data_IF_885455568280
#
_entry.id   IF_885455568280
#
_cell.length_a   1.000
_cell.length_b   1.000
_cell.length_c   1.000
_cell.angle_alpha   90.00
_cell.angle_beta   90.00
_cell.angle_gamma   90.00
#
_symmetry.space_group_name_H-M   'P 1'
#
loop_
_entity.id
_entity.type
_entity.pdbx_description
1 polymer ?
#
# COMPACT_ATOMS: atom_id res chain seq x y z
N UNK A 1 -23.38 -34.35 32.51
CA UNK A 1 -23.75 -34.71 33.92
C UNK A 1 -24.65 -33.79 34.52
N UNK A 2 -26.04 -34.30 34.59
CA UNK A 2 -27.01 -33.18 35.22
C UNK A 2 -27.04 -34.29 36.54
N UNK A 3 -27.48 -33.70 37.72
CA UNK A 3 -27.46 -34.10 38.94
C UNK A 3 -28.70 -33.45 39.31
N UNK A 4 -29.47 -32.81 39.54
CA UNK A 4 -30.52 -33.45 40.57
C UNK A 4 -30.19 -32.53 41.91
N UNK A 5 -31.56 -32.10 42.44
CA UNK A 5 -31.86 -31.12 43.64
C UNK A 5 -32.44 -32.01 44.23
N UNK A 6 -32.64 -32.14 45.69
CA UNK A 6 -33.86 -31.58 46.31
C UNK A 6 -33.01 -31.06 48.13
N UNK A 7 -34.07 -29.98 48.26
CA UNK A 7 -35.15 -29.74 49.72
C UNK A 7 -33.61 -29.73 50.70
N UNK A 8 -33.80 -28.78 51.45
CA UNK A 8 -33.90 -28.44 52.76
C UNK A 8 -34.64 -27.08 52.73
N UNK A 9 -35.70 -27.71 54.04
CA UNK A 9 -36.82 -26.47 54.77
C UNK A 9 -36.01 -26.02 55.89
N UNK A 10 -36.20 -24.71 55.86
CA UNK A 10 -35.63 -24.02 57.64
C UNK A 10 -36.49 -22.54 57.64
N UNK A 11 -37.35 -22.41 58.55
CA UNK A 11 -37.82 -21.69 59.16
C UNK A 11 -38.22 -20.47 58.98
N UNK A 12 -39.40 -19.89 58.73
CA UNK A 12 -40.07 -19.19 59.30
C UNK A 12 -39.54 -18.33 60.75
N UNK A 13 -39.24 -17.14 60.61
CA UNK A 13 -38.56 -16.79 61.39
C UNK A 13 -39.52 -15.21 61.78
N UNK A 14 -40.85 -15.03 62.31
CA UNK A 14 -41.70 -14.15 62.40
C UNK A 14 -40.94 -13.38 63.42
N UNK A 15 -39.94 -12.28 63.52
CA UNK A 15 -39.09 -11.34 63.75
C UNK A 15 -40.50 -10.12 64.43
N UNK A 16 -41.37 -10.36 65.39
CA UNK A 16 -41.51 -8.95 66.42
C UNK A 16 -41.32 -8.31 66.21
N UNK A 17 -41.85 -7.26 66.29
CA UNK A 17 -41.87 -5.69 66.48
C UNK A 17 -41.06 -5.14 67.57
N UNK A 18 -39.55 -4.92 67.17
CA UNK A 18 -38.94 -3.83 67.79
C UNK A 18 -39.37 -2.54 67.33
N UNK A 19 -39.82 -1.87 68.71
CA UNK A 19 -40.24 -0.36 68.68
C UNK A 19 -39.28 0.32 67.80
N UNK A 20 -39.28 0.81 66.76
CA UNK A 20 -38.18 2.19 66.40
C UNK A 20 -38.33 3.09 67.03
N UNK A 21 -37.21 3.37 68.08
CA UNK A 21 -36.86 4.54 68.98
C UNK A 21 -38.13 5.71 68.11
N UNK A 22 -38.96 6.34 68.71
CA UNK A 22 -39.89 7.41 68.64
C UNK A 22 -38.79 8.62 68.18
N UNK A 23 -38.16 8.55 66.95
CA UNK A 23 -37.51 9.57 66.89
C UNK A 23 -38.80 11.05 67.26
N UNK A 24 -37.93 11.75 68.79
CA UNK A 24 -38.16 13.10 69.05
C UNK A 24 -38.21 14.07 67.87
N UNK A 25 -39.48 14.00 67.65
CA UNK A 25 -39.94 14.77 66.47
C UNK A 25 -39.30 16.34 66.86
N UNK A 26 -38.96 16.85 66.01
CA UNK A 26 -37.69 18.23 66.31
C UNK A 26 -39.74 18.69 66.48
N UNK A 27 -39.13 19.85 67.66
CA UNK A 27 -40.28 20.72 68.08
C UNK A 27 -41.21 21.35 66.63
N UNK A 28 -42.68 20.80 66.65
CA UNK A 28 -43.10 22.02 65.48
C UNK A 28 -43.54 22.72 65.37
N UNK A 29 -42.25 23.42 64.98
CA UNK A 29 -42.13 24.81 64.56
C UNK A 29 -43.80 25.82 63.70
N UNK A 30 -44.87 26.41 64.47
CA UNK A 30 -45.86 26.89 63.53
C UNK A 30 -45.59 27.07 61.70
N UNK A 31 -46.34 26.19 60.90
CA UNK A 31 -45.93 26.04 59.49
C UNK A 31 -46.02 27.55 59.09
N UNK A 32 -45.20 28.58 59.08
CA UNK A 32 -44.84 29.95 58.84
C UNK A 32 -44.85 29.90 57.10
N UNK A 33 -46.48 29.89 57.04
CA UNK A 33 -47.12 29.91 55.59
C UNK A 33 -46.31 31.06 54.62
N UNK A 34 -46.20 32.11 55.41
CA UNK A 34 -45.69 33.47 54.42
C UNK A 34 -43.77 33.09 54.50
N UNK A 35 -43.06 32.53 54.90
CA UNK A 35 -41.71 32.18 54.88
C UNK A 35 -42.21 30.94 53.75
N UNK A 36 -42.88 30.01 53.24
CA UNK A 36 -43.13 29.19 52.34
C UNK A 36 -43.59 29.81 51.42
N UNK A 37 -44.52 30.93 51.32
CA UNK A 37 -45.03 31.41 50.29
C UNK A 37 -43.40 32.03 49.46
N UNK A 38 -42.28 33.22 50.18
CA UNK A 38 -41.45 33.72 49.79
C UNK A 38 -40.23 32.59 49.30
N UNK A 39 -40.31 31.26 49.77
CA UNK A 39 -39.42 30.43 48.99
C UNK A 39 -40.14 30.12 47.92
N UNK A 40 -41.01 29.86 47.71
CA UNK A 40 -41.76 29.24 46.54
C UNK A 40 -41.71 30.10 45.82
N UNK A 41 -41.70 31.37 46.16
CA UNK A 41 -41.83 32.75 45.01
C UNK A 41 -40.17 32.87 44.42
N UNK A 42 -39.19 32.71 45.33
CA UNK A 42 -37.59 32.70 45.31
C UNK A 42 -37.22 31.45 44.10
N UNK A 43 -37.88 29.99 44.92
CA UNK A 43 -37.42 29.04 43.35
C UNK A 43 -38.82 29.04 42.51
N UNK A 44 -39.45 30.00 42.11
CA UNK A 44 -40.04 29.99 40.96
C UNK A 44 -39.66 30.95 40.32
N UNK A 45 -38.76 32.10 40.62
CA UNK A 45 -38.38 33.27 39.87
C UNK A 45 -36.79 32.58 39.26
N UNK A 46 -36.49 31.58 40.66
CA UNK A 46 -34.99 30.97 40.13
C UNK A 46 -35.25 29.58 38.54
N UNK A 47 -36.39 29.44 38.91
CA UNK A 47 -36.92 28.32 37.82
C UNK A 47 -37.11 28.95 36.62
N UNK A 48 -37.62 29.84 36.44
CA UNK A 48 -38.17 30.93 35.21
C UNK A 48 -36.56 31.47 34.76
N UNK A 49 -35.99 32.28 35.67
CA UNK A 49 -34.45 32.42 35.32
C UNK A 49 -33.72 31.60 34.31
N UNK A 50 -33.47 30.06 35.01
CA UNK A 50 -33.35 29.34 34.21
C UNK A 50 -33.65 29.13 33.10
N UNK A 51 -34.78 28.97 32.98
CA UNK A 51 -35.88 28.45 31.21
C UNK A 51 -35.92 29.33 30.60
N UNK A 52 -35.54 30.97 30.99
CA UNK A 52 -35.13 31.70 30.12
C UNK A 52 -33.50 31.81 29.29
N UNK A 53 -32.28 31.29 30.69
CA UNK A 53 -31.10 31.37 29.92
C UNK A 53 -31.34 29.93 29.08
N UNK A 54 -32.04 28.84 29.24
CA UNK A 54 -32.12 27.22 28.71
C UNK A 54 -32.28 27.73 26.92
N UNK A 55 -33.46 28.50 27.51
CA UNK A 55 -34.54 29.06 25.56
C UNK A 55 -33.31 29.93 24.59
N UNK A 56 -32.37 30.69 25.62
CA UNK A 56 -31.05 31.05 25.08
C UNK A 56 -30.30 30.55 24.57
N UNK A 57 -29.51 29.83 25.68
CA UNK A 57 -28.32 28.67 25.21
C UNK A 57 -28.51 27.80 24.05
N UNK A 58 -30.17 26.70 24.50
CA UNK A 58 -30.70 25.83 23.73
C UNK A 58 -30.41 26.40 22.08
N UNK A 59 -30.36 27.36 21.22
CA UNK A 59 -30.34 27.73 19.53
C UNK A 59 -28.60 27.98 19.19
N UNK A 60 -28.04 28.21 20.17
CA UNK A 60 -26.39 29.17 20.16
C UNK A 60 -25.79 27.47 20.20
N UNK A 61 -26.26 26.00 21.28
CA UNK A 61 -26.06 24.71 21.72
C UNK A 61 -26.01 24.10 20.29
N UNK A 62 -27.62 24.42 19.37
CA UNK A 62 -27.68 23.65 18.27
C UNK A 62 -26.78 24.19 17.34
N UNK A 63 -26.23 25.26 16.87
CA UNK A 63 -25.62 26.08 15.75
C UNK A 63 -24.05 25.45 16.21
N UNK A 64 -23.70 25.68 17.20
CA UNK A 64 -22.21 24.85 17.28
C UNK A 64 -22.42 23.29 17.02
N UNK A 65 -23.44 22.73 17.20
CA UNK A 65 -23.50 21.27 16.53
C UNK A 65 -23.67 21.13 15.60
N UNK A 66 -23.87 21.75 14.71
CA UNK A 66 -24.09 22.09 13.30
C UNK A 66 -23.05 22.56 12.89
N UNK A 67 -22.53 23.77 12.82
CA UNK A 67 -21.06 24.00 12.34
C UNK A 67 -19.75 22.45 12.94
N UNK A 68 -19.94 22.20 14.26
CA UNK A 68 -19.14 21.05 14.14
C UNK A 68 -19.36 19.82 13.33
N UNK A 69 -20.33 19.26 13.29
CA UNK A 69 -21.10 18.43 12.24
C UNK A 69 -20.38 18.45 10.70
N UNK A 70 -21.10 19.97 10.47
CA UNK A 70 -20.09 20.48 8.93
C UNK A 70 -18.90 20.42 8.86
N UNK A 71 -17.95 21.15 9.98
CA UNK A 71 -16.45 20.95 9.52
C UNK A 71 -16.24 20.02 9.71
N UNK A 72 -16.63 19.01 10.43
CA UNK A 72 -16.26 17.38 10.22
C UNK A 72 -16.12 16.69 9.42
N UNK A 73 -17.43 16.93 8.46
CA UNK A 73 -17.67 16.41 7.30
C UNK A 73 -17.10 17.14 6.12
N UNK A 74 -16.49 18.48 6.20
CA UNK A 74 -15.55 18.89 5.51
C UNK A 74 -13.99 18.77 5.85
N UNK A 75 -13.78 18.21 6.94
CA UNK A 75 -12.05 17.32 7.03
C UNK A 75 -12.08 16.91 6.53
N UNK A 76 -13.09 15.50 7.05
CA UNK A 76 -13.01 14.20 6.71
C UNK A 76 -13.25 14.79 5.07
N UNK A 77 -13.75 15.02 4.17
CA UNK A 77 -13.47 15.61 2.56
C UNK A 77 -12.09 15.81 2.29
N UNK A 78 -11.73 16.77 3.03
CA UNK A 78 -10.67 17.21 2.78
C UNK A 78 -9.45 16.28 3.07
N UNK A 79 -9.39 15.49 3.98
CA UNK A 79 -8.18 14.46 4.10
C UNK A 79 -8.88 13.32 3.50
N UNK A 80 -9.52 12.62 2.49
CA UNK A 80 -9.58 11.71 1.38
C UNK A 80 -9.40 12.92 0.11
N UNK A 81 -9.52 14.06 0.00
CA UNK A 81 -9.14 14.39 -1.11
C UNK A 81 -7.39 14.66 -1.09
N UNK A 82 -7.03 15.00 0.04
CA UNK A 82 -5.26 15.11 0.03
C UNK A 82 -4.80 13.69 0.52
N UNK A 83 -5.43 12.90 0.79
CA UNK A 83 -4.76 10.99 0.86
C UNK A 83 -4.82 10.75 -0.56
N UNK A 84 -6.12 11.56 -1.64
CA UNK A 84 -5.75 11.04 -3.11
C UNK A 84 -5.32 11.64 -3.44
N UNK A 85 -4.81 12.65 -3.67
CA UNK A 85 -3.98 13.55 -4.07
C UNK A 85 -2.23 13.47 -3.51
N UNK A 86 -2.11 12.70 -2.55
CA UNK A 86 -0.91 11.61 -2.26
C UNK A 86 -0.81 10.25 -2.88
N UNK A 87 -1.51 9.81 -3.07
CA UNK A 87 -1.81 8.66 -3.73
C UNK A 87 -1.33 8.98 -5.55
N UNK A 88 -2.03 9.91 -6.06
CA UNK A 88 -1.64 10.11 -7.01
C UNK A 88 -0.30 11.17 -7.47
N UNK A 89 0.29 11.70 -6.60
CA UNK A 89 1.79 12.07 -6.76
C UNK A 89 2.70 10.95 -6.83
N UNK A 90 2.56 10.11 -5.40
CA UNK A 90 3.08 9.21 -5.76
C UNK A 90 3.16 7.94 -6.62
N UNK A 91 2.06 8.14 -7.38
CA UNK A 91 1.67 7.17 -8.95
C UNK A 91 2.50 7.94 -9.56
N UNK A 92 2.53 9.40 -9.95
CA UNK A 92 3.04 9.94 -10.62
C UNK A 92 4.79 9.70 -10.67
N UNK A 93 5.58 10.01 -9.24
CA UNK A 93 6.74 9.97 -9.24
C UNK A 93 7.32 8.74 -9.76
N UNK A 94 6.75 7.63 -9.34
CA UNK A 94 7.11 6.15 -9.25
C UNK A 94 7.04 5.98 -10.89
N UNK A 95 6.15 6.44 -11.94
CA UNK A 95 5.97 6.43 -13.50
C UNK A 95 7.30 7.11 -14.25
N UNK A 96 7.40 8.21 -13.29
CA UNK A 96 8.49 9.00 -13.97
C UNK A 96 9.96 8.82 -13.40
N UNK A 97 10.20 8.25 -12.15
CA UNK A 97 11.37 7.34 -12.04
C UNK A 97 11.63 5.53 -12.94
N UNK A 98 10.72 5.02 -13.14
CA UNK A 98 10.45 3.76 -13.72
C UNK A 98 10.88 4.10 -15.27
N UNK A 99 10.12 5.07 -15.93
CA UNK A 99 10.57 5.59 -17.33
C UNK A 99 12.01 5.94 -17.34
N UNK A 100 12.40 6.66 -16.31
CA UNK A 100 13.37 7.29 -16.60
C UNK A 100 14.54 5.72 -16.55
N UNK A 101 14.64 5.04 -15.26
CA UNK A 101 15.19 4.21 -15.22
C UNK A 101 15.62 3.42 -16.64
N UNK A 102 14.11 3.28 -17.41
CA UNK A 102 14.32 2.54 -18.56
C UNK A 102 14.70 3.17 -19.94
N UNK A 103 14.63 4.72 -19.50
CA UNK A 103 15.31 5.57 -20.82
C UNK A 103 16.74 5.60 -20.47
N UNK A 104 17.10 5.44 -19.51
CA UNK A 104 18.77 5.13 -19.39
C UNK A 104 19.05 3.37 -19.66
N UNK A 105 18.45 2.72 -19.19
CA UNK A 105 18.82 1.61 -19.93
C UNK A 105 18.41 1.01 -21.04
N UNK A 106 17.49 1.33 -21.73
CA UNK A 106 17.79 1.04 -23.54
C UNK A 106 19.02 1.32 -24.42
N UNK A 107 19.67 1.91 -23.95
CA UNK A 107 21.36 2.01 -24.03
C UNK A 107 21.95 0.45 -24.07
N UNK A 108 22.13 -0.03 -23.16
CA UNK A 108 22.77 -0.97 -22.75
C UNK A 108 22.19 -2.02 -22.03
N UNK A 109 20.73 -2.26 -21.72
CA UNK A 109 20.02 -3.68 -21.46
C UNK A 109 19.33 -4.12 -22.81
N UNK A 110 19.21 -5.34 -22.83
CA UNK A 110 18.61 -6.36 -23.63
C UNK A 110 16.94 -5.60 -23.30
N UNK A 111 16.86 -6.01 -22.09
CA UNK A 111 15.52 -5.61 -21.83
C UNK A 111 15.27 -4.33 -20.74
N UNK A 112 14.89 -3.61 -21.09
CA UNK A 112 14.97 -1.99 -20.11
C UNK A 112 13.94 -2.10 -19.09
N UNK A 113 12.83 -3.11 -18.91
CA UNK A 113 12.08 -3.21 -17.92
C UNK A 113 12.39 -4.07 -16.96
N UNK A 114 13.29 -5.36 -17.38
CA UNK A 114 14.27 -6.11 -15.98
C UNK A 114 15.27 -5.13 -15.30
N UNK A 115 15.65 -4.03 -15.71
CA UNK A 115 16.24 -3.07 -15.30
C UNK A 115 15.84 -2.52 -13.74
N UNK A 116 14.73 -2.02 -14.87
CA UNK A 116 13.85 -1.18 -13.89
C UNK A 116 13.22 -2.12 -12.44
N UNK A 117 12.93 -3.51 -12.74
CA UNK A 117 12.44 -4.23 -11.90
C UNK A 117 13.49 -4.85 -10.60
N UNK A 118 14.80 -4.45 -10.96
CA UNK A 118 15.69 -5.16 -9.83
C UNK A 118 16.42 -3.93 -9.59
N UNK A 119 16.14 -2.56 -9.28
CA UNK A 119 16.53 -1.87 -8.73
C UNK A 119 15.55 -1.47 -7.51
N UNK A 120 15.94 -0.47 -6.79
CA UNK A 120 14.96 -0.01 -5.84
C UNK A 120 14.61 1.17 -6.07
N UNK A 121 13.37 1.70 -6.82
CA UNK A 121 12.76 3.00 -7.24
C UNK A 121 12.67 4.02 -6.11
N UNK A 122 12.38 3.78 -5.28
CA UNK A 122 12.37 4.94 -4.01
C UNK A 122 13.48 5.71 -3.52
N UNK A 123 15.16 4.97 -3.87
CA UNK A 123 16.29 5.26 -3.42
C UNK A 123 16.98 6.46 -4.23
N UNK A 124 16.32 6.45 -5.17
CA UNK A 124 16.01 7.57 -6.72
C UNK A 124 15.80 9.01 -6.53
N UNK A 125 14.92 9.06 -5.84
CA UNK A 125 14.10 10.21 -5.34
C UNK A 125 13.78 10.99 -3.73
N UNK A 126 14.26 12.22 -4.10
CA UNK A 126 14.82 13.39 -2.48
C UNK A 126 13.50 13.60 -1.93
N UNK A 127 13.54 14.06 -1.19
CA UNK A 127 12.58 14.40 -0.29
C UNK A 127 11.75 15.66 -1.06
N UNK A 128 12.68 16.07 -2.66
CA UNK A 128 12.13 17.42 -3.08
C UNK A 128 10.81 16.33 -4.37
N UNK A 129 11.44 15.45 -4.16
CA UNK A 129 10.70 14.79 -5.54
C UNK A 129 11.92 14.75 -6.65
N UNK A 130 12.60 14.98 -6.44
CA UNK A 130 14.08 15.46 -8.02
C UNK A 130 14.62 14.06 -7.93
N UNK A 131 14.87 13.41 -9.04
CA UNK A 131 15.32 11.91 -9.77
C UNK A 131 16.46 12.06 -9.66
N UNK A 132 17.36 11.62 -8.75
CA UNK A 132 19.04 11.29 -9.32
C UNK A 132 19.44 10.52 -9.72
N UNK A 133 19.56 11.14 -11.00
CA UNK A 133 19.94 10.26 -12.70
C UNK A 133 21.61 9.70 -12.39
N UNK A 134 22.14 10.25 -11.58
CA UNK A 134 23.58 9.94 -11.63
C UNK A 134 23.63 8.52 -10.41
N UNK A 135 22.88 8.60 -9.52
CA UNK A 135 22.71 7.34 -8.79
C UNK A 135 22.28 5.92 -9.76
N UNK A 136 21.12 6.35 -10.83
CA UNK A 136 20.40 5.03 -11.39
C UNK A 136 21.97 5.02 -12.64
N UNK A 137 22.77 5.40 -12.58
CA UNK A 137 23.39 5.66 -14.08
C UNK A 137 24.79 4.56 -13.03
N UNK A 138 24.99 4.75 -11.87
CA UNK A 138 25.75 3.87 -11.58
C UNK A 138 25.12 2.84 -11.12
N UNK A 139 24.10 2.76 -10.90
CA UNK A 139 23.71 1.05 -9.99
C UNK A 139 23.29 0.32 -11.72
N UNK A 140 22.95 1.10 -12.80
CA UNK A 140 23.10 0.30 -13.55
C UNK A 140 24.13 -0.01 -14.13
N UNK A 141 24.89 0.14 -14.03
CA UNK A 141 26.37 -0.10 -14.36
C UNK A 141 26.58 -1.51 -13.78
N UNK A 142 26.65 -1.05 -12.29
CA UNK A 142 26.98 -2.46 -11.72
C UNK A 142 25.98 -3.11 -11.72
N UNK A 143 24.57 -2.91 -12.18
CA UNK A 143 23.86 -4.42 -12.42
C UNK A 143 24.08 -5.23 -13.64
N UNK A 144 24.64 -4.27 -14.87
CA UNK A 144 25.48 -5.34 -15.64
C UNK A 144 26.58 -5.70 -15.09
N UNK A 145 27.24 -5.22 -14.98
CA UNK A 145 28.80 -5.93 -13.63
C UNK A 145 28.42 -7.31 -13.63
N UNK A 146 27.06 -7.07 -12.57
CA UNK A 146 26.50 -8.46 -11.90
C UNK A 146 26.01 -9.81 -13.11
N UNK A 147 25.22 -8.89 -14.02
CA UNK A 147 24.60 -9.28 -14.49
C UNK A 147 24.86 -9.48 -16.35
N UNK A 148 25.84 -9.77 -16.53
CA UNK A 148 26.48 -9.98 -17.91
C UNK A 148 25.05 -10.45 -19.05
N UNK A 149 24.67 -11.27 -18.63
CA UNK A 149 23.13 -11.47 -19.40
C UNK A 149 22.58 -10.88 -19.88
N UNK A 150 22.38 -9.72 -19.23
CA UNK A 150 21.27 -8.99 -19.77
C UNK A 150 21.97 -7.74 -20.46
N UNK A 151 23.19 -7.81 -20.67
CA UNK A 151 23.50 -6.49 -21.27
C UNK A 151 23.25 -7.05 -23.10
N UNK A 152 22.66 -5.46 -23.92
CA UNK A 152 22.23 -5.88 -25.55
C UNK A 152 23.73 -6.53 -25.74
N UNK A 153 23.20 -7.28 -26.75
CA UNK A 153 23.65 -7.77 -27.57
C UNK A 153 24.37 -6.94 -28.63
N UNK A 154 25.78 -6.98 -28.87
CA UNK A 154 26.41 -6.25 -30.13
C UNK A 154 25.64 -6.19 -31.23
N UNK A 155 25.23 -5.40 -31.83
CA UNK A 155 24.49 -5.10 -33.21
C UNK A 155 25.40 -5.14 -33.98
N UNK A 156 25.33 -6.50 -34.56
CA UNK A 156 26.15 -7.05 -35.82
C UNK A 156 25.66 -8.19 -36.04
N UNK A 157 26.03 -8.95 -37.67
CA UNK A 157 26.02 -10.17 -38.17
C UNK A 157 26.36 -11.01 -37.20
N UNK A 158 25.69 -11.78 -36.49
CA UNK A 158 26.45 -13.14 -35.68
C UNK A 158 27.38 -13.34 -36.81
N UNK A 159 28.68 -13.17 -37.22
CA UNK A 159 29.69 -13.92 -37.53
C UNK A 159 29.90 -15.64 -37.09
N UNK A 160 29.03 -16.30 -37.91
CA UNK A 160 29.19 -18.20 -37.78
C UNK A 160 31.45 -17.89 -37.21
N UNK A 161 31.19 -18.49 -35.62
CA UNK A 161 32.49 -18.95 -35.90
C UNK A 161 33.02 -20.27 -36.48
N UNK A 162 34.34 -19.73 -37.05
CA UNK A 162 34.51 -20.73 -37.95
C UNK A 162 34.90 -21.68 -37.30
N UNK A 163 33.94 -22.55 -36.85
CA UNK A 163 33.78 -24.54 -36.75
C UNK A 163 35.05 -25.01 -37.62
N UNK A 164 36.37 -25.29 -37.11
CA UNK A 164 37.55 -25.71 -37.81
C UNK A 164 37.49 -27.49 -38.03
N UNK A 165 36.12 -28.04 -37.23
CA UNK A 165 35.68 -29.28 -37.62
C UNK A 165 34.57 -29.05 -39.50
N UNK A 166 34.33 -28.14 -38.92
CA UNK A 166 32.88 -27.85 -40.79
C UNK A 166 34.03 -26.60 -41.59
N UNK A 167 35.12 -27.64 -41.98
CA UNK A 167 35.53 -27.61 -43.06
C UNK A 167 37.23 -27.96 -43.61
N UNK A 168 37.75 -28.91 -42.56
CA UNK A 168 38.75 -29.83 -42.70
C UNK A 168 38.78 -30.78 -43.29
N UNK A 169 38.04 -30.74 -44.38
CA UNK A 169 38.07 -31.97 -45.44
C UNK A 169 39.19 -31.14 -46.73
N UNK A 170 39.74 -30.15 -46.46
CA UNK A 170 40.55 -29.57 -47.29
C UNK A 170 41.69 -29.58 -47.99
N UNK A 171 42.31 -30.97 -47.24
CA UNK A 171 43.98 -30.86 -47.03
C UNK A 171 43.83 -32.20 -47.61
N UNK A 172 44.00 -32.87 -49.09
CA UNK A 172 44.65 -34.02 -49.36
C UNK A 172 44.36 -34.68 -51.02
N UNK A 173 43.23 -34.08 -51.14
CA UNK A 173 43.00 -35.04 -52.67
C UNK A 173 41.28 -33.73 -52.99
N UNK A 174 41.43 -32.77 -53.72
CA UNK A 174 40.51 -32.34 -54.83
C UNK A 174 40.19 -32.76 -55.77
N UNK A 175 38.93 -33.68 -55.47
CA UNK A 175 38.73 -34.28 -57.13
C UNK A 175 38.98 -32.99 -58.09
N UNK A 176 39.57 -33.21 -59.26
CA UNK A 176 39.40 -32.27 -59.95
C UNK A 176 38.19 -31.12 -60.97
N UNK A 177 37.72 -30.27 -60.00
CA UNK A 177 36.73 -29.53 -60.40
C UNK A 177 36.64 -28.81 -61.51
N UNK A 178 37.54 -28.97 -62.44
CA UNK A 178 37.17 -28.82 -63.89
C UNK A 178 37.01 -30.12 -64.67
N UNK A 179 35.41 -29.87 -65.62
CA UNK A 179 34.85 -31.01 -66.42
C UNK A 179 35.87 -31.66 -67.12
N UNK A 180 36.85 -31.00 -68.01
CA UNK A 180 37.96 -31.51 -68.41
C UNK A 180 38.67 -32.33 -68.19
N UNK A 181 39.13 -32.32 -66.69
CA UNK A 181 39.95 -32.99 -66.06
C UNK A 181 39.28 -34.70 -65.92
N UNK A 182 37.96 -34.17 -65.15
CA UNK A 182 37.00 -35.48 -65.41
C UNK A 182 37.00 -36.57 -66.58
N UNK A 183 36.60 -35.76 -67.34
CA UNK A 183 36.56 -35.95 -68.66
C UNK A 183 37.88 -36.56 -69.22
N UNK A 184 39.24 -36.22 -69.44
CA UNK A 184 40.59 -36.90 -69.83
C UNK A 184 40.58 -37.60 -68.36
N UNK A 185 40.27 -37.74 -67.28
CA UNK A 185 40.51 -39.12 -66.32
C UNK A 185 39.34 -39.86 -66.55
N UNK A 186 38.44 -39.95 -67.09
CA UNK A 186 37.16 -40.76 -67.69
C UNK A 186 38.17 -41.47 -69.11
N UNK A 187 38.21 -40.53 -70.14
CA UNK A 187 39.23 -41.73 -71.19
C UNK A 187 40.08 -42.32 -70.98
N UNK A 188 41.07 -41.97 -70.32
CA UNK A 188 42.43 -42.60 -69.73
C UNK A 188 42.01 -43.98 -68.95
N UNK A 189 41.04 -43.69 -68.31
CA UNK A 189 40.54 -45.33 -68.03
C UNK A 189 39.96 -46.29 -68.38
N UNK A 190 38.85 -45.48 -69.82
CA UNK A 190 38.47 -46.60 -70.80
C UNK A 190 39.57 -46.97 -71.79
N UNK A 191 41.03 -46.58 -72.13
CA UNK A 191 41.91 -46.59 -72.46
C UNK A 191 42.62 -47.87 -71.83
N UNK A 192 42.94 -47.48 -70.94
CA UNK A 192 43.75 -48.39 -69.77
C UNK A 192 43.41 -49.85 -69.05
N UNK A 193 42.20 -49.55 -69.30
CA UNK A 193 41.16 -50.39 -68.60
C UNK A 193 40.81 -51.68 -69.37
N UNK A 194 41.25 -51.71 -69.87
CA UNK A 194 41.17 -53.00 -71.22
C UNK A 194 42.10 -53.81 -71.92
N UNK A 195 42.53 -54.31 -70.70
CA UNK A 195 43.24 -56.11 -71.22
C UNK A 195 43.17 -57.10 -69.82
#
# INVERSE_FOLDING_TARGET
MPEETPNEQVEEQLQESEAAPEADGPEEEPFDADRAKKAINKKNAENKSLRDRLKELEPLARRAKELEDAQKTEQERLAEQLTAQQEKAAKAIRTAVTSKVEALAAKDFADPEDAAGALNLADYVDDDGAIDTDAIKRDLAELLKRKPHWAKAPEGPRSPRPDRTQGSSGNGNRTPNSPEQEFAGFMKRALHGGR
#
